data_IF_460519087408
#
_entry.id   IF_460519087408
#
_cell.length_a   1.000
_cell.length_b   1.000
_cell.length_c   1.000
_cell.angle_alpha   90.00
_cell.angle_beta   90.00
_cell.angle_gamma   90.00
#
_symmetry.space_group_name_H-M   'P 1'
#
loop_
_entity.id
_entity.type
_entity.pdbx_description
1 polymer ?
#
# COMPACT_ATOMS: atom_id res chain seq x y z
N UNK A 1 -9.01 -14.30 15.73
CA UNK A 1 -7.77 -13.99 15.91
C UNK A 1 -7.18 -12.47 14.87
N UNK A 2 -7.93 -12.66 13.63
CA UNK A 2 -8.13 -12.20 12.67
C UNK A 2 -7.77 -10.29 12.83
N UNK A 3 -9.00 -10.33 13.58
CA UNK A 3 -9.29 -9.18 14.38
C UNK A 3 -8.40 -8.64 15.42
N UNK A 4 -7.66 -9.06 16.33
CA UNK A 4 -7.16 -9.20 17.49
C UNK A 4 -5.26 -8.65 16.92
N UNK A 5 -5.12 -8.82 15.48
CA UNK A 5 -3.92 -8.95 14.83
C UNK A 5 -4.09 -7.67 14.18
N UNK A 6 -5.23 -7.03 13.66
CA UNK A 6 -5.80 -5.80 13.00
C UNK A 6 -5.77 -4.92 14.44
N UNK A 7 -6.28 -4.88 15.53
CA UNK A 7 -6.13 -3.80 16.54
C UNK A 7 -4.68 -3.73 17.05
N UNK A 8 -3.97 -4.47 16.95
CA UNK A 8 -2.65 -4.21 18.00
C UNK A 8 -1.86 -4.38 16.33
N UNK A 9 -1.67 -4.43 15.19
CA UNK A 9 -0.44 -4.38 14.36
C UNK A 9 -0.75 -2.99 13.85
N UNK A 10 -2.07 -2.90 13.19
CA UNK A 10 -2.33 -1.49 12.54
C UNK A 10 -1.72 -0.38 13.13
N UNK A 11 -2.32 -0.04 14.30
CA UNK A 11 -1.42 0.94 15.57
C UNK A 11 -0.11 0.45 15.59
N UNK A 12 0.74 -0.02 15.51
CA UNK A 12 1.89 -0.34 16.30
C UNK A 12 2.85 0.16 14.26
N UNK A 13 2.32 -0.81 13.23
CA UNK A 13 2.74 0.46 12.33
C UNK A 13 2.99 0.98 11.96
N UNK A 14 1.69 2.32 12.28
CA UNK A 14 1.26 3.56 11.97
C UNK A 14 2.12 4.43 13.05
N UNK A 15 2.49 3.83 14.21
CA UNK A 15 3.61 4.13 15.45
C UNK A 15 4.97 4.16 15.05
N UNK A 16 5.65 3.28 14.64
CA UNK A 16 6.82 2.61 13.76
C UNK A 16 6.92 3.77 12.30
N UNK A 17 6.04 3.51 11.72
CA UNK A 17 6.05 4.35 10.64
C UNK A 17 5.96 5.81 10.52
N UNK A 18 4.96 6.86 11.95
CA UNK A 18 5.48 8.13 11.73
C UNK A 18 6.53 8.80 12.41
N UNK A 19 6.83 7.04 13.58
CA UNK A 19 8.10 7.85 14.09
C UNK A 19 9.32 7.59 13.37
N UNK A 20 9.80 6.51 12.36
CA UNK A 20 10.90 6.60 10.87
C UNK A 20 10.31 7.58 10.28
N UNK A 21 9.00 8.53 9.94
CA UNK A 21 8.89 9.74 9.01
C UNK A 21 9.33 10.78 9.95
N UNK A 22 9.03 10.72 11.45
CA UNK A 22 9.44 11.91 12.14
C UNK A 22 11.54 12.05 11.50
N UNK A 23 12.05 10.73 12.12
CA UNK A 23 13.13 10.69 11.98
C UNK A 23 14.19 10.95 10.39
N UNK A 24 13.85 10.10 9.69
CA UNK A 24 14.12 9.80 8.51
C UNK A 24 13.27 10.55 7.05
N UNK A 25 12.07 11.25 7.85
CA UNK A 25 11.72 12.14 6.64
C UNK A 25 10.31 11.76 5.87
N UNK A 26 9.57 11.81 5.11
CA UNK A 26 7.98 11.41 4.82
C UNK A 26 8.21 10.36 3.89
N UNK A 27 9.32 10.47 2.56
CA UNK A 27 9.30 9.43 1.52
C UNK A 27 9.88 8.20 2.68
N UNK A 28 10.39 8.15 3.16
CA UNK A 28 11.12 7.08 3.58
C UNK A 28 9.71 6.51 4.48
N UNK A 29 8.98 6.70 5.19
CA UNK A 29 7.65 6.89 5.67
C UNK A 29 6.70 5.83 4.80
N UNK A 30 6.48 6.72 3.76
CA UNK A 30 5.20 6.11 2.67
C UNK A 30 5.97 4.74 2.54
N UNK A 31 7.58 5.09 1.77
CA UNK A 31 8.12 3.26 1.39
C UNK A 31 8.25 2.28 2.27
N UNK A 32 8.58 2.72 3.55
CA UNK A 32 7.59 1.37 4.77
C UNK A 32 6.55 1.17 4.45
N UNK A 33 5.49 2.11 4.81
CA UNK A 33 3.96 1.52 4.55
C UNK A 33 3.56 0.70 3.61
N UNK A 34 4.65 1.09 2.64
CA UNK A 34 3.97 0.24 1.36
C UNK A 34 4.76 -1.75 1.32
N UNK A 35 5.29 -1.76 2.70
CA UNK A 35 5.34 -3.26 2.57
C UNK A 35 4.44 -4.12 3.01
N UNK A 36 4.02 -5.59 2.65
CA UNK A 36 2.90 -6.09 3.09
C UNK A 36 2.67 -6.60 4.40
N UNK A 37 3.15 -5.43 5.54
CA UNK A 37 2.96 -6.15 6.90
C UNK A 37 1.87 -5.95 7.68
N UNK A 38 0.54 -5.83 6.78
CA UNK A 38 -0.54 -6.24 7.45
C UNK A 38 -1.21 -7.27 6.49
N UNK A 39 -1.19 -6.89 5.07
CA UNK A 39 -1.89 -8.03 4.08
C UNK A 39 -1.05 -9.37 3.96
N UNK A 40 0.24 -9.18 4.58
CA UNK A 40 1.23 -10.58 4.85
C UNK A 40 0.30 -11.49 5.51
N UNK A 41 0.63 -11.19 6.52
CA UNK A 41 -0.03 -12.26 7.79
C UNK A 41 -1.76 -12.05 7.74
N UNK A 42 -2.47 -10.96 6.85
CA UNK A 42 -4.16 -11.34 7.38
C UNK A 42 -4.23 -12.37 5.83
N UNK A 43 -2.83 -12.15 4.71
CA UNK A 43 -3.38 -13.48 3.02
C UNK A 43 -2.91 -14.86 3.71
N UNK A 44 -1.96 -15.13 5.10
CA UNK A 44 -1.39 -15.97 5.73
C UNK A 44 -2.31 -16.65 6.39
N UNK A 45 -3.05 -15.99 7.33
CA UNK A 45 -4.29 -16.65 8.05
C UNK A 45 -5.35 -16.96 7.11
N UNK A 46 -5.99 -16.42 6.09
CA UNK A 46 -7.15 -16.70 4.75
C UNK A 46 -6.56 -18.10 4.04
N UNK A 47 -5.37 -18.44 3.69
CA UNK A 47 -5.11 -19.39 3.02
C UNK A 47 -4.57 -20.57 4.61
N UNK A 48 -5.06 -20.49 5.34
CA UNK A 48 -5.19 -21.34 6.80
C UNK A 48 -6.38 -21.73 6.56
N UNK A 49 -7.09 -20.20 6.69
CA UNK A 49 -8.63 -21.01 6.94
C UNK A 49 -9.65 -21.03 5.45
N UNK A 50 -9.10 -20.74 4.34
CA UNK A 50 -10.24 -21.02 3.09
C UNK A 50 -9.27 -21.48 2.17
N UNK A 51 -7.82 -21.77 2.75
CA UNK A 51 -7.32 -23.26 1.48
C UNK A 51 -6.39 -22.18 0.62
N UNK A 52 -5.43 -22.48 -0.16
CA UNK A 52 -4.53 -22.39 -1.24
C UNK A 52 -5.09 -21.52 -2.37
N UNK A 53 -6.15 -22.15 -2.92
CA UNK A 53 -6.80 -21.44 -4.35
C UNK A 53 -7.57 -20.23 -3.93
N UNK A 54 -7.79 -19.79 -2.90
CA UNK A 54 -8.57 -18.68 -2.08
C UNK A 54 -7.39 -17.93 -2.08
N UNK A 55 -6.35 -18.07 -1.51
CA UNK A 55 -5.13 -17.06 -1.34
C UNK A 55 -4.51 -16.99 -2.63
N UNK A 56 -4.63 -17.41 -3.53
CA UNK A 56 -3.81 -17.79 -4.70
C UNK A 56 -4.99 -16.89 -5.93
N UNK A 57 -6.34 -16.50 -5.55
CA UNK A 57 -7.28 -15.47 -6.20
C UNK A 57 -6.92 -14.19 -5.97
N UNK A 58 -7.22 -14.42 -4.29
CA UNK A 58 -6.78 -12.85 -3.57
C UNK A 58 -5.75 -12.27 -3.93
N UNK A 59 -4.28 -13.21 -4.22
CA UNK A 59 -3.34 -12.65 -4.80
C UNK A 59 -3.41 -12.09 -6.09
N UNK A 60 -3.82 -12.78 -6.63
CA UNK A 60 -4.08 -12.36 -8.19
C UNK A 60 -5.43 -10.95 -7.75
N UNK A 61 -6.30 -10.52 -7.33
CA UNK A 61 -6.93 -9.46 -6.75
C UNK A 61 -5.37 -8.16 -6.76
N UNK A 62 -4.79 -8.90 -5.48
CA UNK A 62 -4.26 -7.97 -4.37
C UNK A 62 -2.64 -7.17 -5.90
N UNK A 63 -2.26 -8.24 -6.66
CA UNK A 63 -1.24 -7.82 -7.55
C UNK A 63 -2.42 -6.57 -8.53
N UNK A 64 -3.66 -7.05 -8.45
CA UNK A 64 -4.27 -5.79 -9.80
C UNK A 64 -4.44 -4.43 -9.18
N UNK A 65 -4.52 -4.31 -8.05
CA UNK A 65 -4.51 -3.22 -6.79
C UNK A 65 -3.71 -2.56 -6.59
N UNK A 66 -2.33 -2.95 -7.23
CA UNK A 66 -0.78 -2.20 -7.10
C UNK A 66 -1.04 -1.06 -8.00
N UNK A 67 -2.25 -1.39 -9.44
CA UNK A 67 -1.80 0.02 -10.05
C UNK A 67 -2.68 0.89 -9.80
N UNK A 68 -3.83 0.61 -9.37
CA UNK A 68 -5.41 1.37 -8.25
C UNK A 68 -4.34 2.59 -7.32
N UNK A 69 -3.36 1.83 -6.39
CA UNK A 69 -2.41 2.18 -5.54
C UNK A 69 -1.39 3.44 -5.99
N UNK A 70 -1.00 3.10 -6.97
CA UNK A 70 -0.23 4.16 -8.04
C UNK A 70 -0.77 5.32 -8.42
N UNK A 71 -2.52 5.27 -9.30
CA UNK A 71 -3.48 5.66 -9.21
C UNK A 71 -3.48 7.13 -8.31
N UNK A 72 -3.59 5.94 -6.97
CA UNK A 72 -3.99 7.03 -5.70
C UNK A 72 -3.11 7.53 -5.64
N UNK A 73 -1.69 7.42 -5.78
CA UNK A 73 -0.71 8.47 -5.09
C UNK A 73 -0.34 9.69 -6.41
N UNK A 74 -0.46 9.12 -7.62
CA UNK A 74 -0.19 10.48 -8.54
C UNK A 74 -1.50 11.82 -8.44
N UNK A 75 -2.82 11.13 -8.09
CA UNK A 75 -4.16 11.59 -8.00
C UNK A 75 -3.99 12.52 -6.37
N UNK A 76 -3.27 12.11 -5.48
CA UNK A 76 -3.03 12.83 -4.42
C UNK A 76 -2.14 13.79 -4.35
N UNK A 77 -0.97 13.34 -5.17
CA UNK A 77 0.55 13.83 -5.04
C UNK A 77 -0.09 15.36 -6.30
N UNK A 78 -1.24 15.21 -7.18
CA UNK A 78 -1.06 16.13 -8.17
C UNK A 78 -2.01 17.12 -7.64
N UNK A 79 -3.21 16.73 -6.33
CA UNK A 79 -4.10 17.20 -5.84
C UNK A 79 -3.74 18.37 -4.54
N UNK A 80 -2.50 17.56 -4.16
CA UNK A 80 -1.93 18.24 -2.86
C UNK A 80 -1.47 19.51 -3.40
N UNK A 81 -0.83 20.19 -4.31
CA UNK A 81 -0.36 21.38 -5.25
C UNK A 81 -1.00 22.21 -4.74
N UNK A 82 -2.40 21.78 -4.78
CA UNK A 82 -3.75 23.30 -5.33
C UNK A 82 -4.55 23.22 -4.01
N UNK A 83 -4.95 22.17 -3.60
CA UNK A 83 -6.35 21.70 -2.65
C UNK A 83 -5.68 21.19 -1.15
N UNK A 84 -6.21 21.57 -0.49
CA UNK A 84 -6.09 21.48 0.73
C UNK A 84 -6.37 19.51 0.96
N UNK A 85 -5.98 18.71 2.22
CA UNK A 85 -5.80 17.91 2.92
C UNK A 85 -7.43 16.71 2.36
N UNK A 86 -8.37 17.23 2.94
CA UNK A 86 -9.78 16.52 2.70
C UNK A 86 -10.28 16.44 0.91
N UNK A 87 -10.27 17.41 0.01
CA UNK A 87 -10.17 17.42 -1.15
C UNK A 87 -9.28 16.46 -2.05
N UNK A 88 -7.78 16.54 -1.81
CA UNK A 88 -7.07 15.43 -1.91
C UNK A 88 -7.31 14.35 -1.76
N UNK A 89 -7.74 13.79 -0.52
CA UNK A 89 -8.07 12.70 -0.41
C UNK A 89 -9.39 11.88 -0.82
N UNK A 90 -10.52 12.91 -0.84
CA UNK A 90 -11.61 13.04 -1.67
C UNK A 90 -11.10 12.30 -2.88
N UNK A 91 -10.43 13.00 -3.55
CA UNK A 91 -10.14 12.67 -5.32
C UNK A 91 -9.19 11.75 -5.54
N UNK A 92 -8.23 11.47 -4.76
CA UNK A 92 -7.42 10.10 -4.97
C UNK A 92 -7.79 8.80 -4.40
N UNK A 93 -9.16 8.92 -3.68
CA UNK A 93 -9.98 7.62 -2.94
C UNK A 93 -10.51 7.44 -4.12
N UNK A 94 -11.44 8.81 -4.88
CA UNK A 94 -12.48 8.13 -5.90
C UNK A 94 -11.53 7.55 -6.86
N UNK A 95 -10.35 8.33 -7.66
CA UNK A 95 -9.55 7.60 -8.52
C UNK A 95 -8.96 6.30 -8.47
N UNK A 96 -8.95 5.71 -7.26
CA UNK A 96 -8.76 4.49 -6.44
C UNK A 96 -9.69 3.72 -6.65
N UNK A 97 -10.66 3.90 -6.46
CA UNK A 97 -12.17 3.22 -6.76
C UNK A 97 -12.65 3.15 -8.01
N UNK A 98 -12.62 4.40 -9.11
CA UNK A 98 -12.15 4.08 -10.34
C UNK A 98 -11.92 3.40 -10.73
N UNK A 99 -10.66 2.51 -10.50
CA UNK A 99 -9.13 2.20 -10.97
C UNK A 99 -9.66 0.49 -10.28
N UNK A 100 -10.06 0.10 -9.18
CA UNK A 100 -10.64 -0.58 -8.63
C UNK A 100 -12.06 -1.08 -9.92
N UNK A 101 -12.90 -0.69 -10.50
CA UNK A 101 -13.83 -0.68 -10.91
C UNK A 101 -13.48 -1.40 -12.40
N UNK A 102 -12.98 -0.32 -12.76
CA UNK A 102 -12.00 -0.74 -14.14
C UNK A 102 -11.03 -1.95 -14.23
N UNK A 103 -10.47 -2.32 -13.34
CA UNK A 103 -9.60 -3.56 -12.99
C UNK A 103 -10.90 -4.59 -12.78
N UNK A 104 -11.36 -4.43 -12.12
CA UNK A 104 -12.58 -5.97 -12.03
C UNK A 104 -13.21 -5.97 -13.14
N UNK A 105 -13.91 -4.81 -14.14
CA UNK A 105 -14.36 -4.99 -15.71
C UNK A 105 -13.41 -5.86 -16.32
N UNK A 106 -11.89 -5.92 -16.35
CA UNK A 106 -11.30 -6.81 -17.06
C UNK A 106 -11.72 -8.41 -16.95
N UNK A 107 -12.06 -9.08 -18.35
CA UNK A 107 -11.95 -10.45 -18.09
C UNK A 107 -10.87 -11.01 -17.94
N UNK A 108 -10.57 -11.76 -16.44
CA UNK A 108 -9.11 -12.21 -16.55
C UNK A 108 -9.25 -13.72 -16.20
N UNK A 109 -10.30 -14.30 -16.76
CA UNK A 109 -10.66 -15.70 -16.75
C UNK A 109 -9.82 -16.54 -17.79
N UNK A 110 -8.80 -16.16 -17.96
CA UNK A 110 -7.47 -16.80 -18.96
C UNK A 110 -6.75 -17.56 -18.13
N UNK A 111 -6.28 -19.03 -18.33
CA UNK A 111 -6.81 -20.04 -17.20
C UNK A 111 -5.02 -20.28 -17.95
N UNK A 112 -3.58 -18.98 -17.25
CA UNK A 112 -2.52 -19.32 -17.45
C UNK A 112 -1.98 -18.62 -16.36
N UNK A 113 -0.95 -18.39 -16.04
CA UNK A 113 0.04 -17.48 -15.02
C UNK A 113 0.17 -15.91 -15.81
N UNK A 114 0.28 -15.86 -16.89
CA UNK A 114 0.41 -14.95 -17.97
C UNK A 114 -0.54 -13.42 -16.99
N UNK A 115 -2.28 -13.79 -17.39
CA UNK A 115 -2.86 -12.52 -16.49
C UNK A 115 -1.84 -12.03 -15.14
N UNK A 116 -1.59 -12.88 -14.06
CA UNK A 116 -0.54 -12.64 -13.27
C UNK A 116 1.08 -11.79 -13.45
N UNK A 117 1.88 -12.40 -14.26
CA UNK A 117 2.60 -11.42 -14.42
C UNK A 117 2.46 -10.17 -15.55
N UNK A 118 1.00 -9.88 -16.32
CA UNK A 118 0.66 -8.98 -16.82
C UNK A 118 0.18 -7.95 -15.64
N UNK A 119 -0.72 -8.19 -14.70
CA UNK A 119 -1.21 -7.88 -13.93
C UNK A 119 0.30 -6.94 -12.77
N UNK A 120 1.38 -7.79 -12.68
CA UNK A 120 2.87 -7.67 -11.47
C UNK A 120 3.13 -6.82 -12.67
N UNK A 121 3.23 -6.69 -13.83
CA UNK A 121 4.14 -5.56 -15.04
C UNK A 121 3.40 -4.47 -15.08
N UNK A 122 1.86 -4.25 -15.52
CA UNK A 122 1.18 -2.99 -14.98
C UNK A 122 1.24 -2.42 -14.05
N UNK A 123 1.47 -3.44 -12.91
CA UNK A 123 1.24 -2.47 -11.53
C UNK A 123 2.28 -1.84 -11.24
N UNK A 124 3.74 -2.58 -11.26
CA UNK A 124 5.50 -1.89 -11.25
C UNK A 124 5.26 -0.83 -12.23
N UNK A 125 4.50 -0.91 -13.36
CA UNK A 125 4.99 0.10 -14.77
C UNK A 125 4.24 1.29 -13.67
N UNK A 126 2.91 1.13 -14.02
CA UNK A 126 2.18 2.58 -12.78
C UNK A 126 2.82 2.96 -11.51
N UNK A 127 3.49 2.12 -10.74
CA UNK A 127 4.67 2.31 -9.73
C UNK A 127 5.65 3.27 -10.12
N UNK A 128 6.09 2.73 -11.37
CA UNK A 128 7.58 3.43 -11.53
C UNK A 128 7.24 4.76 -11.74
N UNK A 129 5.96 5.08 -13.33
CA UNK A 129 5.34 6.05 -13.80
C UNK A 129 5.15 7.08 -12.43
N UNK A 130 3.98 6.61 -11.60
CA UNK A 130 4.42 7.35 -10.08
C UNK A 130 5.44 8.07 -9.76
N UNK A 131 6.39 7.37 -9.56
CA UNK A 131 7.88 8.05 -9.15
C UNK A 131 8.63 8.95 -10.04
N UNK A 132 7.90 8.71 -11.12
CA UNK A 132 8.65 9.44 -12.44
C UNK A 132 7.94 11.27 -12.32
N UNK A 133 6.34 10.17 -12.25
CA UNK A 133 5.96 11.64 -12.22
C UNK A 133 5.34 12.44 -10.85
N UNK A 134 5.22 11.97 -10.19
CA UNK A 134 5.71 12.84 -8.57
C UNK A 134 6.99 13.43 -8.32
N UNK A 135 6.95 14.87 -7.98
CA UNK A 135 7.87 15.56 -7.84
C UNK A 135 9.18 14.79 -6.94
N UNK A 136 10.68 14.90 -6.82
CA UNK A 136 11.52 14.53 -6.39
C UNK A 136 11.13 14.86 -4.82
N UNK A 137 11.94 14.55 -4.02
CA UNK A 137 12.45 15.14 -2.74
C UNK A 137 12.64 16.68 -2.53
N UNK A 138 12.13 17.72 -1.40
CA UNK A 138 12.81 19.25 -1.42
C UNK A 138 12.89 19.43 -0.31
N UNK A 139 13.56 19.89 0.76
CA UNK A 139 13.98 20.40 1.36
C UNK A 139 12.62 20.87 2.12
N UNK A 140 12.16 20.11 3.34
CA UNK A 140 10.73 20.52 3.88
C UNK A 140 11.08 21.33 4.96
N UNK A 141 10.47 23.04 5.42
CA UNK A 141 10.77 23.87 6.19
C UNK A 141 10.50 22.74 7.62
N UNK A 142 11.27 23.15 8.72
CA UNK A 142 10.92 22.61 10.15
C UNK A 142 9.88 22.92 10.62
N UNK A 143 8.95 21.31 10.77
CA UNK A 143 8.05 21.28 10.86
C UNK A 143 7.71 21.79 12.30
N UNK A 144 6.69 22.02 12.67
CA UNK A 144 6.34 22.75 14.43
C UNK A 144 6.16 21.26 15.23
N UNK A 145 6.32 21.18 16.43
CA UNK A 145 6.78 20.32 17.26
C UNK A 145 5.11 19.86 17.27
N UNK A 146 4.80 18.05 16.95
CA UNK A 146 3.71 17.57 16.27
C UNK A 146 2.99 17.58 18.15
N UNK A 147 1.60 18.15 18.28
CA UNK A 147 1.05 18.05 19.63
C UNK A 147 1.12 16.27 20.10
N UNK A 148 1.14 15.79 21.45
CA UNK A 148 0.86 14.95 21.52
C UNK A 148 -0.04 13.60 21.22
N UNK A 149 -1.35 14.54 21.19
CA UNK A 149 -2.62 14.10 20.64
C UNK A 149 -2.32 13.39 19.17
N UNK A 150 -1.47 13.73 18.36
CA UNK A 150 -0.97 13.55 17.04
C UNK A 150 -1.02 12.25 16.70
N UNK A 151 -0.29 11.20 17.15
CA UNK A 151 0.46 9.98 17.09
C UNK A 151 -0.91 9.12 17.92
N UNK A 152 -1.80 9.56 18.63
CA UNK A 152 -3.31 8.85 19.27
C UNK A 152 -3.85 8.91 18.00
N UNK A 153 -4.33 10.22 17.80
CA UNK A 153 -5.42 10.30 16.83
C UNK A 153 -5.13 9.30 15.33
N UNK A 154 -4.14 9.88 14.66
CA UNK A 154 -3.15 8.82 13.68
C UNK A 154 -3.50 7.79 14.05
N UNK A 155 -3.04 6.50 15.04
CA UNK A 155 -3.70 5.44 15.53
C UNK A 155 -5.01 4.85 15.11
N UNK A 156 -5.42 5.63 15.70
CA UNK A 156 -6.83 5.39 15.85
C UNK A 156 -7.75 5.88 14.58
N UNK A 157 -7.15 6.52 13.81
CA UNK A 157 -8.41 6.53 12.34
C UNK A 157 -7.54 5.57 11.68
N UNK A 158 -6.84 5.04 11.82
CA UNK A 158 -6.06 4.38 10.73
C UNK A 158 -6.72 3.14 11.10
N UNK A 159 -6.55 2.59 12.39
CA UNK A 159 -7.09 1.53 13.00
C UNK A 159 -8.85 1.05 12.36
N UNK A 160 -9.12 2.77 12.62
CA UNK A 160 -10.75 2.42 12.54
C UNK A 160 -10.98 2.44 10.98
N UNK A 161 -10.07 2.48 10.38
CA UNK A 161 -10.46 2.75 8.92
C UNK A 161 -9.79 1.39 8.25
N UNK A 162 -9.22 0.49 9.00
CA UNK A 162 -8.50 -0.65 8.60
C UNK A 162 -9.82 -1.48 9.08
N UNK A 163 -10.56 -1.64 10.16
CA UNK A 163 -11.66 -2.25 10.51
C UNK A 163 -12.82 -2.08 9.92
N UNK A 164 -13.19 -1.18 9.19
CA UNK A 164 -14.06 -0.79 8.29
C UNK A 164 -13.97 -1.21 7.12
N UNK A 165 -12.64 -1.21 6.22
CA UNK A 165 -12.40 -1.93 4.86
C UNK A 165 -12.38 -3.13 5.13
N UNK A 166 -11.69 -4.17 6.36
CA UNK A 166 -11.36 -5.31 6.34
C UNK A 166 -12.39 -6.08 6.55
N UNK A 167 -13.67 -5.49 6.89
CA UNK A 167 -15.25 -5.75 7.71
C UNK A 167 -15.99 -6.18 6.63
N UNK A 168 -15.86 -4.68 5.66
CA UNK A 168 -16.98 -4.91 4.49
C UNK A 168 -15.98 -6.24 3.39
N UNK A 169 -15.15 -6.15 3.50
CA UNK A 169 -14.26 -7.07 2.47
C UNK A 169 -14.70 -8.74 2.35
N UNK A 170 -15.09 -9.29 3.46
CA UNK A 170 -16.29 -10.81 2.99
C UNK A 170 -17.34 -10.55 2.21
N UNK A 171 -17.74 -9.41 2.16
CA UNK A 171 -19.08 -9.05 1.24
C UNK A 171 -18.76 -8.84 0.18
N UNK A 172 -17.79 -9.50 -0.75
CA UNK A 172 -17.42 -8.73 -1.89
C UNK A 172 -16.98 -9.74 -2.97
N UNK A 173 -16.19 -11.32 -2.17
CA UNK A 173 -15.63 -11.97 -2.59
C UNK A 173 -14.40 -12.17 -2.75
N UNK A 174 -13.08 -13.18 -3.58
CA UNK A 174 -11.79 -12.58 -2.90
C UNK A 174 -11.18 -11.97 -3.91
N UNK A 175 -11.97 -11.57 -4.93
CA UNK A 175 -11.16 -11.04 -5.94
C UNK A 175 -11.38 -9.22 -5.62
N UNK A 176 -12.53 -9.13 -5.38
CA UNK A 176 -12.61 -7.04 -5.04
C UNK A 176 -12.14 -7.28 -3.96
N UNK A 177 -12.18 -8.67 -2.65
CA UNK A 177 -11.42 -8.04 -1.59
C UNK A 177 -10.24 -8.45 -1.16
N UNK A 178 -9.21 -8.63 -2.38
CA UNK A 178 -7.71 -8.71 -2.90
C UNK A 178 -7.67 -6.76 -3.50
N UNK A 179 -8.71 -6.81 -4.44
CA UNK A 179 -8.28 -5.29 -5.35
C UNK A 179 -8.62 -4.08 -3.53
N UNK A 180 -9.61 -4.62 -2.78
CA UNK A 180 -9.83 -3.03 -1.74
C UNK A 180 -9.00 -3.37 -1.33
N UNK A 181 -8.09 -4.70 -0.85
CA UNK A 181 -7.18 -4.20 0.79
C UNK A 181 -5.80 -3.67 0.47
N UNK A 182 -5.65 -3.30 -1.30
CA UNK A 182 -4.87 -2.64 -1.60
C UNK A 182 -4.96 -1.03 -1.56
N UNK A 183 -5.90 -0.88 -1.01
CA UNK A 183 -6.47 0.80 -0.60
C UNK A 183 -5.42 0.94 0.24
N UNK A 184 -4.28 2.30 0.15
CA UNK A 184 -3.03 2.59 1.10
C UNK A 184 -3.61 3.59 1.99
N UNK A 185 -4.44 3.00 3.21
CA UNK A 185 -4.63 3.33 4.10
C UNK A 185 -3.72 4.01 5.09
N UNK A 186 -2.32 2.85 5.17
CA UNK A 186 -1.43 3.61 6.17
C UNK A 186 -0.70 5.41 5.25
N UNK A 187 -1.11 5.08 4.16
CA UNK A 187 0.21 6.00 3.44
C UNK A 187 -1.04 7.20 3.31
N UNK A 188 -2.06 6.95 3.26
CA UNK A 188 -3.40 7.92 3.25
C UNK A 188 -3.44 8.66 4.40
N UNK A 189 -3.07 8.13 5.78
CA UNK A 189 -3.30 8.70 6.92
C UNK A 189 -2.13 9.47 6.62
N UNK A 190 -0.72 8.59 6.90
CA UNK A 190 0.49 9.71 6.40
C UNK A 190 0.66 10.84 5.85
N UNK A 191 0.30 10.76 4.33
CA UNK A 191 0.01 12.11 3.62
C UNK A 191 -1.04 12.80 4.27
N UNK A 192 -2.25 12.70 4.82
CA UNK A 192 -3.42 13.59 5.23
C UNK A 192 -2.38 14.16 5.92
N UNK A 193 -1.71 13.74 7.52
CA UNK A 193 -0.97 14.23 8.48
C UNK A 193 -0.14 15.04 7.85
N UNK A 194 0.97 14.52 7.08
CA UNK A 194 1.99 15.49 6.42
C UNK A 194 1.70 16.88 6.08
N UNK A 195 0.51 16.56 5.10
CA UNK A 195 -0.10 17.70 4.68
C UNK A 195 -0.42 18.80 5.60
N UNK A 196 -1.35 18.13 6.10
CA UNK A 196 -2.11 19.07 7.48
C UNK A 196 -0.99 20.01 8.16
N UNK A 197 0.10 19.44 8.46
CA UNK A 197 1.70 19.87 8.81
C UNK A 197 2.80 20.68 8.43
N UNK A 198 2.75 19.91 7.55
CA UNK A 198 4.00 20.49 6.37
C UNK A 198 3.72 21.15 4.75
N UNK A 199 2.36 21.16 4.49
CA UNK A 199 1.83 21.15 3.03
C UNK A 199 1.95 20.10 2.44
N UNK A 200 1.70 20.66 0.62
CA UNK A 200 1.50 19.56 -0.39
C UNK A 200 2.97 18.82 -0.53
N UNK A 201 4.15 19.47 -0.27
CA UNK A 201 5.29 18.92 -0.41
C UNK A 201 5.86 17.79 -0.07
N UNK A 202 5.33 18.21 1.45
CA UNK A 202 5.58 16.86 2.61
C UNK A 202 4.49 15.25 2.41
N UNK A 203 3.42 15.96 1.44
CA UNK A 203 2.37 14.38 1.24
C UNK A 203 2.94 14.20 -0.41
N UNK A 204 3.21 15.07 -1.07
CA UNK A 204 4.12 14.04 -2.15
C UNK A 204 4.75 13.40 -1.95
N UNK A 205 5.85 13.76 -0.90
CA UNK A 205 7.07 12.86 -0.33
C UNK A 205 6.78 11.32 0.25
N UNK A 206 5.12 11.59 1.22
CA UNK A 206 4.72 10.06 1.52
C UNK A 206 4.21 9.57 0.06
N UNK A 207 3.52 9.96 -0.94
CA UNK A 207 3.01 9.02 -1.54
C UNK A 207 3.92 8.77 -2.53
N UNK A 208 4.85 9.16 -2.85
CA UNK A 208 6.50 9.09 -3.95
C UNK A 208 6.62 7.91 -3.22
N UNK A 209 7.04 7.97 -1.73
CA UNK A 209 7.57 6.79 -1.06
C UNK A 209 6.90 5.62 -1.10
N UNK A 210 5.75 5.69 -1.11
CA UNK A 210 4.53 4.31 -1.79
C UNK A 210 4.88 3.99 -2.44
N UNK A 211 4.91 4.28 -4.14
CA UNK A 211 5.12 4.22 -4.84
C UNK A 211 6.43 3.47 -5.27
N UNK A 212 7.78 3.56 -4.52
CA UNK A 212 8.38 2.63 -4.13
C UNK A 212 8.00 1.33 -3.33
N UNK A 213 7.26 1.44 -2.15
CA UNK A 213 7.28 0.27 -1.52
C UNK A 213 5.82 -0.45 -1.85
N UNK A 214 4.94 -0.17 -2.57
CA UNK A 214 4.10 -1.26 -3.52
C UNK A 214 4.79 -2.05 -4.84
N UNK A 215 5.62 -1.78 -5.13
CA UNK A 215 6.89 -2.72 -5.52
C UNK A 215 6.80 -3.95 -5.04
N UNK A 216 7.36 -4.00 -3.75
CA UNK A 216 7.31 -5.43 -2.78
C UNK A 216 6.15 -5.54 -2.39
N UNK A 217 5.21 -4.82 -2.22
CA UNK A 217 3.73 -5.43 -2.22
C UNK A 217 3.83 -6.42 -3.51
N UNK A 218 3.77 -5.54 -4.85
CA UNK A 218 3.54 -6.18 -5.85
C UNK A 218 4.03 -8.05 -5.98
N UNK A 219 5.61 -7.96 -5.57
CA UNK A 219 6.61 -8.94 -5.48
C UNK A 219 6.10 -9.85 -4.49
N UNK A 220 5.96 -9.25 -3.32
CA UNK A 220 4.86 -10.47 -2.45
C UNK A 220 3.75 -11.40 -3.09
N UNK A 221 2.94 -10.62 -3.90
CA UNK A 221 1.80 -11.44 -3.96
C UNK A 221 1.56 -12.13 -5.20
N UNK A 222 2.81 -11.66 -5.98
CA UNK A 222 3.43 -12.42 -7.09
C UNK A 222 3.78 -13.94 -6.69
N UNK A 223 4.41 -13.84 -5.85
CA UNK A 223 5.42 -15.24 -4.97
C UNK A 223 4.31 -15.63 -4.15
N UNK A 224 3.00 -15.34 -4.09
CA UNK A 224 1.97 -15.63 -3.75
C UNK A 224 1.28 -16.43 -4.50
N UNK A 225 0.62 -15.86 -5.32
CA UNK A 225 -0.27 -16.49 -6.34
C UNK A 225 0.05 -17.24 -7.67
N UNK A 226 2.53 -17.40 -7.75
CA UNK A 226 2.58 -18.11 -8.26
C UNK A 226 3.18 -19.88 -7.56
N UNK A 227 3.56 -19.56 -6.09
CA UNK A 227 3.73 -20.87 -5.54
C UNK A 227 2.59 -21.83 -4.14
N UNK A 228 2.05 -20.75 -3.91
CA UNK A 228 0.86 -20.89 -2.76
C UNK A 228 0.16 -23.05 -3.66
N UNK A 229 0.00 -22.45 -4.47
CA UNK A 229 -0.98 -23.77 -4.98
C UNK A 229 0.13 -25.21 -5.36
N UNK A 230 1.27 -24.51 -5.75
CA UNK A 230 2.66 -25.34 -6.16
C UNK A 230 3.08 -26.35 -5.10
N UNK A 231 3.55 -25.51 -4.32
CA UNK A 231 4.30 -25.87 -2.72
C UNK A 231 4.16 -25.42 -1.72
N UNK A 232 2.92 -25.02 -1.54
CA UNK A 232 1.77 -24.75 -0.03
C UNK A 232 2.40 -23.70 0.26
N UNK A 233 1.69 -23.61 1.74
CA UNK A 233 1.69 -22.30 2.25
C UNK A 233 3.22 -21.66 2.77
N UNK A 234 3.74 -22.83 3.84
CA UNK A 234 4.89 -22.09 4.32
C UNK A 234 6.11 -21.60 2.89
N UNK A 235 6.31 -22.52 1.78
CA UNK A 235 7.65 -22.26 1.22
C UNK A 235 6.91 -20.87 -0.13
N UNK A 236 5.60 -20.89 0.16
CA UNK A 236 5.30 -19.65 -0.74
C UNK A 236 5.48 -18.44 0.21
N UNK A 237 4.96 -18.25 1.22
CA UNK A 237 5.16 -17.53 1.90
C UNK A 237 6.78 -16.88 2.62
N UNK A 238 7.24 -17.68 2.91
CA UNK A 238 8.79 -17.61 2.75
C UNK A 238 9.64 -17.03 1.61
N UNK A 239 9.07 -17.07 0.33
CA UNK A 239 9.78 -16.61 -0.82
C UNK A 239 9.11 -15.70 -1.16
N UNK A 240 8.06 -14.96 -0.66
CA UNK A 240 7.08 -13.56 -0.76
C UNK A 240 8.08 -12.75 0.07
N UNK A 241 8.57 -13.44 1.40
CA UNK A 241 8.85 -12.58 1.89
C UNK A 241 10.16 -12.20 1.50
N UNK A 242 11.02 -12.81 1.62
CA UNK A 242 12.07 -12.81 1.03
C UNK A 242 12.29 -12.18 -0.42
N UNK A 243 11.21 -11.97 -1.11
CA UNK A 243 11.72 -11.21 -2.48
C UNK A 243 10.88 -9.82 -2.09
N UNK A 244 10.22 -9.27 -1.14
CA UNK A 244 9.45 -8.30 -0.65
C UNK A 244 10.47 -7.83 -0.27
N UNK A 245 11.48 -8.27 0.70
CA UNK A 245 12.65 -7.64 1.45
C UNK A 245 13.75 -7.06 0.89
N UNK A 246 13.97 -8.00 -0.28
CA UNK A 246 14.97 -8.13 -1.75
C UNK A 246 14.61 -6.51 -2.49
N UNK A 247 13.42 -6.66 -2.67
CA UNK A 247 12.85 -5.28 -3.86
C UNK A 247 13.08 -4.11 -2.70
N UNK A 248 12.70 -4.16 -2.01
CA UNK A 248 12.27 -2.77 -0.85
C UNK A 248 13.54 -2.50 -0.65
N UNK A 249 14.85 -3.15 0.11
CA UNK A 249 16.22 -3.04 -0.21
C UNK A 249 16.74 -2.11 -1.04
N UNK A 250 16.46 -2.86 -2.26
CA UNK A 250 16.73 -2.20 -3.84
C UNK A 250 16.33 -1.38 -3.80
N UNK A 251 14.89 -0.71 -3.89
CA UNK A 251 13.90 0.31 -3.66
C UNK A 251 14.53 1.64 -2.97
N UNK A 252 15.12 1.29 -1.25
CA UNK A 252 15.61 2.45 -0.75
C UNK A 252 16.67 3.10 -1.02
N UNK A 253 17.79 2.08 -2.10
CA UNK A 253 18.99 3.12 -2.94
C UNK A 253 18.37 4.29 -4.00
N UNK A 254 17.06 3.58 -4.58
CA UNK A 254 16.33 4.76 -4.95
C UNK A 254 15.35 5.82 -4.42
N UNK A 255 15.30 5.89 -2.86
CA UNK A 255 15.40 7.17 -2.40
C UNK A 255 16.21 7.84 -1.77
N UNK A 256 17.27 7.09 -1.18
CA UNK A 256 18.54 7.93 -1.23
C UNK A 256 19.43 9.19 -2.32
N UNK A 257 18.80 7.95 -3.24
CA UNK A 257 19.69 8.93 -4.42
C UNK A 257 18.84 10.47 -4.67
N UNK A 258 17.40 10.23 -4.30
CA UNK A 258 16.73 11.36 -4.84
C UNK A 258 16.35 12.10 -3.52
N UNK A 259 17.04 11.79 -2.36
CA UNK A 259 17.45 12.62 -1.05
C UNK A 259 17.85 14.05 -1.54
N UNK A 260 17.70 14.97 -1.30
CA UNK A 260 18.35 16.36 -1.08
C UNK A 260 19.84 16.16 -0.17
#
# INVERSE_FOLDING_TARGET
MIVALKVVLAPALIAVATVIGRRFGPSISGWLVGLPFTSGPVSLFLALEQGTGFAAAAAAGSIGGVAASAIFAVAYAAMARRFAWPASLAVASLAFGIAVVALHALPLDGGFPLPLLALYAGGVAAAIAGIRIIPPPRALDAAPEPPRWDLPVRMVVATALVIIITGAAPLLGPQLSGLLTTYPVYAGVLAVFAHAQRGGAAAEQVVRGLCYGIIAFATFFLAIGALVDRAGILPAFAAAAAGAIVVQAATLAGIRRGSP
#
